data_IF_900059846570
#
_entry.id   IF_900059846570
#
_cell.length_a   1.000
_cell.length_b   1.000
_cell.length_c   1.000
_cell.angle_alpha   90.00
_cell.angle_beta   90.00
_cell.angle_gamma   90.00
#
_symmetry.space_group_name_H-M   'P 1'
#
loop_
_entity.id
_entity.type
_entity.pdbx_description
1 polymer ?
#
# COMPACT_ATOMS: atom_id res chain seq x y z
N UNK A 1 11.73 -4.44 2.28
CA UNK A 1 11.96 -3.43 1.36
C UNK A 1 13.19 -4.17 0.77
N UNK A 2 14.24 -3.48 1.85
CA UNK A 2 15.56 -3.80 1.12
C UNK A 2 16.14 -5.41 0.69
N UNK A 3 15.55 -6.45 1.75
CA UNK A 3 15.32 -7.90 1.28
C UNK A 3 15.14 -7.71 -0.47
N UNK A 4 13.82 -7.62 -0.87
CA UNK A 4 13.51 -7.72 -2.13
C UNK A 4 14.28 -7.20 -3.02
N UNK A 5 15.03 -5.80 -2.95
CA UNK A 5 15.30 -4.95 -3.76
C UNK A 5 16.67 -5.14 -3.67
N UNK A 6 17.31 -6.11 -2.93
CA UNK A 6 18.73 -6.90 -3.06
C UNK A 6 18.80 -7.50 -3.89
N UNK A 7 17.76 -8.48 -3.56
CA UNK A 7 17.40 -9.37 -4.75
C UNK A 7 17.12 -9.19 -6.08
N UNK A 8 16.47 -8.43 -6.41
CA UNK A 8 16.17 -7.65 -7.60
C UNK A 8 18.01 -6.96 -8.45
N UNK A 9 18.22 -6.51 -7.72
CA UNK A 9 19.67 -6.19 -7.64
C UNK A 9 20.83 -7.24 -8.41
N UNK A 10 20.86 -8.39 -7.67
CA UNK A 10 21.82 -9.39 -7.89
C UNK A 10 20.88 -10.01 -8.91
N UNK A 11 19.71 -9.53 -9.28
CA UNK A 11 19.25 -9.90 -11.56
C UNK A 11 19.54 -8.87 -11.40
N UNK A 12 20.28 -8.26 -11.71
CA UNK A 12 20.51 -7.12 -12.84
C UNK A 12 19.25 -6.31 -12.93
N UNK A 13 17.90 -6.03 -11.99
CA UNK A 13 17.03 -5.62 -12.60
C UNK A 13 16.86 -4.25 -11.31
N UNK A 14 16.98 -3.18 -11.85
CA UNK A 14 16.66 -1.79 -11.22
C UNK A 14 15.06 -1.40 -10.62
N UNK A 15 14.58 -1.96 -9.38
CA UNK A 15 13.42 -1.00 -8.89
C UNK A 15 13.61 0.33 -8.21
N UNK A 16 12.45 0.86 -8.81
CA UNK A 16 11.88 2.47 -7.78
C UNK A 16 11.63 2.17 -6.91
N UNK A 17 12.32 2.48 -6.08
CA UNK A 17 11.64 2.77 -3.98
C UNK A 17 11.20 3.98 -3.83
N UNK A 18 10.27 4.12 -3.04
CA UNK A 18 9.67 4.93 -2.78
C UNK A 18 10.98 5.80 -1.53
N UNK A 19 11.59 4.97 -1.07
CA UNK A 19 12.43 5.87 -0.16
C UNK A 19 13.47 6.47 -0.44
N UNK A 20 13.71 5.71 -1.86
CA UNK A 20 15.25 5.93 -2.39
C UNK A 20 15.19 7.13 -4.04
N UNK A 21 14.33 6.63 -4.80
CA UNK A 21 13.70 7.08 -5.80
C UNK A 21 12.50 8.34 -5.90
N UNK A 22 12.37 8.00 -5.07
CA UNK A 22 10.93 9.35 -4.69
C UNK A 22 10.68 9.82 -2.85
N UNK A 23 11.78 10.08 -2.53
CA UNK A 23 11.53 10.75 -1.03
C UNK A 23 10.16 10.83 -0.97
N UNK A 24 9.76 10.38 0.39
CA UNK A 24 8.19 10.90 0.81
C UNK A 24 8.46 11.98 1.44
N UNK A 25 9.35 13.44 0.99
CA UNK A 25 8.82 14.55 0.70
C UNK A 25 7.96 15.45 -0.30
N UNK A 26 7.79 14.43 -1.26
CA UNK A 26 7.47 15.43 -2.29
C UNK A 26 5.96 14.91 -3.00
N UNK A 27 5.34 15.45 -2.88
CA UNK A 27 3.86 15.16 -2.97
C UNK A 27 3.18 14.20 -3.51
N UNK A 28 1.63 13.85 -2.97
CA UNK A 28 1.12 12.46 -3.50
C UNK A 28 1.02 12.15 -4.65
N UNK A 29 1.15 13.40 -5.87
CA UNK A 29 1.46 13.96 -7.09
C UNK A 29 2.29 12.89 -7.51
N UNK A 30 3.85 13.05 -7.42
CA UNK A 30 4.93 12.42 -8.00
C UNK A 30 4.07 11.21 -7.25
N UNK A 31 4.36 10.93 -5.96
CA UNK A 31 4.01 9.10 -6.10
C UNK A 31 3.02 8.75 -6.72
N UNK A 32 1.68 9.50 -7.34
CA UNK A 32 1.17 8.85 -8.26
C UNK A 32 1.90 8.99 -9.68
N UNK A 33 2.82 9.90 -9.81
CA UNK A 33 2.76 9.92 -11.54
C UNK A 33 3.96 8.98 -11.63
N UNK A 34 4.94 8.69 -10.36
CA UNK A 34 6.17 7.48 -10.62
C UNK A 34 5.23 6.53 -10.93
N UNK A 35 3.86 5.71 -10.36
CA UNK A 35 3.43 4.98 -10.30
C UNK A 35 2.71 4.43 -12.09
N UNK A 36 2.20 5.40 -12.22
CA UNK A 36 1.63 5.76 -13.41
C UNK A 36 3.14 5.66 -14.58
N UNK A 37 4.04 5.51 -14.38
CA UNK A 37 5.30 5.23 -15.35
C UNK A 37 5.57 4.10 -15.21
N UNK A 38 5.15 3.27 -14.43
CA UNK A 38 5.76 2.03 -14.06
C UNK A 38 4.85 0.83 -14.55
N UNK A 39 5.09 -0.11 -15.00
CA UNK A 39 4.04 -1.41 -16.02
C UNK A 39 4.10 -2.14 -14.74
N UNK A 40 4.46 -2.39 -13.08
CA UNK A 40 4.11 -3.11 -12.24
C UNK A 40 4.35 -2.64 -11.09
N UNK A 41 3.47 -2.73 -9.71
CA UNK A 41 3.77 -2.15 -8.54
C UNK A 41 3.87 -3.52 -7.63
N UNK A 42 5.24 -2.93 -7.29
CA UNK A 42 4.85 -4.43 -6.02
C UNK A 42 4.69 -3.95 -4.72
N UNK A 43 3.58 -4.16 -3.89
CA UNK A 43 3.19 -3.97 -2.92
C UNK A 43 3.52 -4.57 -1.44
N UNK A 44 4.22 -3.79 -0.40
CA UNK A 44 4.74 -4.70 0.09
C UNK A 44 3.93 -3.86 1.73
N UNK A 45 3.37 -5.43 2.25
CA UNK A 45 2.43 -4.65 3.33
C UNK A 45 2.58 -5.67 4.88
N UNK A 46 2.56 -4.92 5.49
CA UNK A 46 3.47 -5.30 6.81
C UNK A 46 1.98 -4.61 8.25
N UNK A 47 1.88 -4.95 9.04
CA UNK A 47 1.15 -4.11 10.17
C UNK A 47 1.00 -2.89 10.54
N UNK A 48 2.50 -2.26 10.19
CA UNK A 48 3.01 -1.13 10.21
C UNK A 48 2.47 -0.20 9.11
N UNK A 49 2.44 -0.86 7.94
CA UNK A 49 1.76 0.13 6.73
C UNK A 49 0.57 0.17 6.72
N UNK A 50 -0.20 -0.91 7.31
CA UNK A 50 -1.63 -0.85 7.82
C UNK A 50 -1.90 0.22 8.69
N UNK A 51 -0.46 1.11 9.47
CA UNK A 51 -1.19 2.06 10.47
C UNK A 51 -0.64 2.77 9.90
N UNK A 52 0.29 3.23 9.11
CA UNK A 52 1.28 4.67 8.71
C UNK A 52 0.35 5.32 7.66
N UNK A 53 -0.24 6.22 8.41
CA UNK A 53 -0.91 7.92 7.55
C UNK A 53 -0.19 7.54 6.27
N UNK A 54 1.17 8.28 5.88
CA UNK A 54 1.23 7.99 4.38
C UNK A 54 0.78 7.01 3.69
N UNK A 55 1.45 5.73 4.16
CA UNK A 55 1.42 4.53 3.23
C UNK A 55 0.02 4.31 3.12
N UNK A 56 -0.67 5.00 3.94
CA UNK A 56 -2.37 4.36 3.52
C UNK A 56 -3.29 5.30 2.60
N UNK A 57 -2.64 6.34 2.75
CA UNK A 57 -2.99 7.84 2.29
C UNK A 57 -2.74 7.48 0.65
N UNK A 58 -1.48 7.75 0.71
CA UNK A 58 -1.05 7.05 -0.77
C UNK A 58 -1.60 5.27 -1.70
N UNK A 59 -1.87 4.51 -0.98
CA UNK A 59 -2.59 3.16 -1.46
C UNK A 59 -3.91 3.71 -1.39
N UNK A 60 -4.88 4.66 -0.92
CA UNK A 60 -6.03 4.92 -0.98
C UNK A 60 -6.39 5.54 -2.39
N UNK A 61 -5.62 6.26 -2.66
CA UNK A 61 -5.49 6.89 -3.67
C UNK A 61 -5.11 6.12 -5.30
N UNK A 62 -4.11 5.36 -4.75
CA UNK A 62 -3.50 4.56 -5.91
C UNK A 62 -4.75 3.47 -6.25
N UNK A 63 -5.13 2.72 -5.53
CA UNK A 63 -6.44 1.84 -5.67
C UNK A 63 -7.89 2.81 -6.09
N UNK A 64 -7.91 3.97 -6.35
CA UNK A 64 -8.71 4.63 -7.45
C UNK A 64 -8.46 4.92 -8.81
N UNK A 65 -7.28 4.65 -9.10
CA UNK A 65 -6.89 4.28 -10.63
C UNK A 65 -7.33 3.37 -10.99
N UNK A 66 -7.74 3.48 -12.78
CA UNK A 66 -7.88 2.29 -13.21
C UNK A 66 -6.86 1.18 -13.58
N UNK A 67 -7.40 -0.23 -13.30
CA UNK A 67 -6.75 -1.32 -13.91
C UNK A 67 -5.09 -1.23 -12.80
N UNK A 68 -5.58 -1.20 -11.79
CA UNK A 68 -4.43 -0.72 -10.66
C UNK A 68 -4.35 -2.30 -10.45
N UNK A 69 -5.30 -3.18 -10.12
CA UNK A 69 -5.44 -4.19 -9.40
C UNK A 69 -4.41 -4.94 -10.58
N UNK A 70 -4.47 -5.69 -11.59
CA UNK A 70 -3.50 -6.20 -12.76
C UNK A 70 -2.36 -5.88 -12.62
N UNK A 71 -1.92 -4.80 -12.02
CA UNK A 71 -0.36 -4.31 -11.86
C UNK A 71 0.26 -4.45 -10.78
N UNK A 72 -0.76 -4.66 -9.56
CA UNK A 72 -0.20 -5.10 -8.06
C UNK A 72 0.00 -6.76 -7.88
N UNK A 73 1.18 -6.48 -7.72
CA UNK A 73 1.82 -8.05 -6.93
C UNK A 73 1.89 -7.40 -5.16
N UNK A 74 1.07 -7.90 -4.67
CA UNK A 74 1.18 -8.07 -3.15
C UNK A 74 2.09 -8.81 -2.34
N UNK A 75 2.92 -8.52 -1.47
CA UNK A 75 3.75 -9.28 -0.94
C UNK A 75 3.32 -9.01 0.66
N UNK A 76 2.91 -9.86 1.75
CA UNK A 76 2.85 -9.79 3.02
C UNK A 76 4.00 -9.94 3.66
N UNK A 77 4.79 -9.12 4.20
CA UNK A 77 6.14 -9.29 5.18
C UNK A 77 6.19 -9.74 6.56
N UNK A 78 5.24 -9.17 6.92
CA UNK A 78 4.77 -10.20 8.32
C UNK A 78 3.67 -10.81 9.06
N UNK A 79 3.53 -11.51 9.92
CA UNK A 79 2.56 -12.95 9.68
C UNK A 79 1.70 -12.13 10.56
N UNK A 80 1.78 -11.01 11.44
CA UNK A 80 0.86 -10.00 12.26
C UNK A 80 -0.20 -8.80 11.24
N UNK A 81 0.19 -9.07 9.97
CA UNK A 81 -0.78 -8.59 8.88
C UNK A 81 -1.52 -9.56 8.69
N UNK A 82 -2.71 -9.55 9.38
CA UNK A 82 -4.23 -9.92 9.31
C UNK A 82 -5.25 -10.24 8.28
N UNK A 83 -4.96 -9.68 7.31
CA UNK A 83 -5.19 -9.16 5.85
C UNK A 83 -6.14 -10.26 5.21
N UNK A 84 -6.02 -11.40 5.56
CA UNK A 84 -6.68 -12.30 4.83
C UNK A 84 -7.59 -12.84 5.88
N UNK A 85 -7.81 -12.81 7.09
CA UNK A 85 -8.58 -12.82 8.35
C UNK A 85 -9.32 -11.60 8.21
N UNK A 86 -11.12 -11.84 7.52
CA UNK A 86 -12.20 -10.89 7.76
C UNK A 86 -12.05 -10.45 8.77
N UNK A 87 -12.60 -11.51 10.15
CA UNK A 87 -12.96 -10.96 11.25
C UNK A 87 -11.74 -10.08 12.06
N UNK A 88 -10.39 -10.18 11.37
CA UNK A 88 -9.51 -9.03 11.68
C UNK A 88 -9.42 -8.01 11.31
N UNK A 89 -10.16 -7.41 10.53
CA UNK A 89 -10.08 -6.14 9.57
C UNK A 89 -10.76 -5.15 10.49
N UNK A 90 -11.70 -5.63 11.19
CA UNK A 90 -12.27 -5.06 11.84
C UNK A 90 -11.29 -4.28 13.45
N UNK A 91 -9.76 -5.03 13.31
CA UNK A 91 -8.83 -3.74 14.06
C UNK A 91 -8.19 -3.09 12.90
N UNK A 92 -8.19 -2.84 11.95
CA UNK A 92 -7.92 -2.00 11.60
C UNK A 92 -8.74 -0.57 10.97
N UNK A 93 -10.12 -0.83 10.61
CA UNK A 93 -10.95 -0.20 11.24
C UNK A 93 -11.08 0.49 12.26
N UNK A 94 -11.13 -0.16 13.49
CA UNK A 94 -11.16 0.64 14.52
C UNK A 94 -10.10 1.46 14.73
N UNK A 95 -8.78 0.86 14.76
CA UNK A 95 -7.73 1.89 14.67
C UNK A 95 -7.58 2.81 14.08
N UNK A 96 -8.40 3.00 12.71
CA UNK A 96 -8.46 4.34 11.70
C UNK A 96 -9.48 5.39 12.50
N UNK A 97 -10.90 4.47 13.02
CA UNK A 97 -11.78 5.65 13.63
C UNK A 97 -11.48 6.31 14.90
N UNK A 98 -10.79 5.10 15.56
CA UNK A 98 -10.01 6.12 17.32
C UNK A 98 -8.93 7.11 16.52
N UNK A 99 -8.17 7.47 15.58
CA UNK A 99 -7.11 7.93 15.20
C UNK A 99 -7.98 9.19 15.07
N UNK A 100 -8.74 9.21 14.07
CA UNK A 100 -9.64 10.43 13.45
C UNK A 100 -10.22 10.82 14.68
N UNK A 101 -11.03 9.92 15.35
CA UNK A 101 -11.04 10.73 16.93
C UNK A 101 -10.47 11.73 17.31
N UNK A 102 -9.31 10.85 17.67
CA UNK A 102 -8.34 11.54 19.11
C UNK A 102 -8.35 12.90 18.11
N UNK A 103 -7.36 12.85 16.78
CA UNK A 103 -7.09 14.28 16.11
C UNK A 103 -8.24 14.93 16.19
N UNK A 104 -9.45 14.73 15.64
CA UNK A 104 -10.49 15.68 15.91
C UNK A 104 -10.63 16.08 17.09
N UNK A 105 -10.59 15.68 18.32
CA UNK A 105 -10.86 16.27 19.49
C UNK A 105 -9.71 17.57 20.36
N UNK A 106 -8.33 16.70 19.66
CA UNK A 106 -7.32 17.90 19.82
C UNK A 106 -7.55 19.11 18.92
N UNK A 107 -8.45 19.19 17.91
CA UNK A 107 -8.21 20.29 16.78
C UNK A 107 -9.54 20.77 17.47
N UNK A 108 -10.62 20.43 18.10
CA UNK A 108 -11.66 21.04 18.82
C UNK A 108 -11.46 21.67 20.49
N UNK A 109 -10.00 21.11 20.93
CA UNK A 109 -9.67 21.86 22.11
C UNK A 109 -8.81 22.97 21.86
N UNK A 110 -8.55 23.04 20.75
CA UNK A 110 -6.98 24.27 20.51
C UNK A 110 -7.88 25.42 19.87
N UNK A 111 -9.25 25.17 19.94
CA UNK A 111 -10.65 26.22 19.40
C UNK A 111 -10.12 26.58 17.93
N UNK A 112 -9.89 25.80 17.35
CA UNK A 112 -9.49 25.72 15.64
C UNK A 112 -8.46 27.10 14.94
N UNK A 113 -7.51 27.30 16.07
CA UNK A 113 -6.46 28.42 15.50
C UNK A 113 -5.40 27.90 15.61
N UNK A 114 -4.60 28.20 14.50
CA UNK A 114 -3.69 27.78 14.00
C UNK A 114 -3.23 26.21 13.84
N UNK A 115 -4.58 25.65 13.36
CA UNK A 115 -4.78 24.21 13.17
C UNK A 115 -4.65 23.98 11.75
N UNK A 116 -4.50 24.95 10.65
CA UNK A 116 -4.63 24.40 9.20
C UNK A 116 -3.94 22.92 8.66
N UNK A 117 -2.50 22.54 9.39
CA UNK A 117 -2.04 21.80 9.42
C UNK A 117 -2.58 20.19 9.76
N UNK A 118 -3.35 20.08 10.64
CA UNK A 118 -3.92 19.57 11.82
C UNK A 118 -5.56 18.96 10.93
N UNK A 119 -6.33 19.82 10.66
CA UNK A 119 -7.00 19.67 9.27
C UNK A 119 -6.83 18.71 8.41
N UNK A 120 -6.26 19.06 7.70
CA UNK A 120 -5.41 18.73 6.14
C UNK A 120 -4.65 16.98 6.85
N UNK A 121 -4.18 16.89 7.80
CA UNK A 121 -3.57 15.66 8.58
C UNK A 121 -5.21 14.83 8.58
N UNK A 122 -6.27 15.69 9.40
CA UNK A 122 -7.97 15.05 9.53
C UNK A 122 -8.65 14.84 8.75
N UNK A 123 -7.73 14.98 7.62
CA UNK A 123 -8.34 15.26 5.92
C UNK A 123 -7.95 13.58 5.33
N UNK A 124 -6.97 13.12 5.68
CA UNK A 124 -6.26 12.18 5.07
C UNK A 124 -6.33 11.19 5.67
N UNK A 125 -6.96 11.17 7.33
CA UNK A 125 -7.45 10.69 8.30
C UNK A 125 -8.54 9.43 8.02
N UNK A 126 -9.32 10.80 7.64
CA UNK A 126 -10.74 10.72 7.07
C UNK A 126 -10.86 10.17 5.99
N UNK A 127 -9.79 10.07 4.50
CA UNK A 127 -10.15 9.08 3.69
C UNK A 127 -9.56 8.01 3.98
N UNK A 128 -8.84 7.43 4.70
CA UNK A 128 -8.26 6.18 5.06
C UNK A 128 -9.37 5.33 5.85
N UNK A 129 -9.82 6.24 6.98
CA UNK A 129 -10.74 5.69 7.58
C UNK A 129 -12.15 4.88 6.66
N UNK A 130 -12.54 5.36 5.96
CA UNK A 130 -13.66 5.52 5.16
C UNK A 130 -13.24 4.73 3.45
N UNK A 131 -12.33 4.50 3.70
CA UNK A 131 -12.06 3.14 2.28
C UNK A 131 -10.98 2.37 3.01
N UNK A 132 -10.69 1.78 4.43
CA UNK A 132 -9.82 0.69 4.78
C UNK A 132 -10.55 -0.45 4.74
N UNK A 133 -11.87 -0.42 4.86
CA UNK A 133 -12.46 -1.55 4.76
C UNK A 133 -12.61 -1.97 3.27
N UNK A 134 -12.45 -1.35 2.67
CA UNK A 134 -12.76 -1.49 0.93
C UNK A 134 -11.68 -2.10 0.35
N UNK A 135 -10.23 -1.75 1.01
CA UNK A 135 -8.78 -1.71 0.54
C UNK A 135 -8.51 -3.42 1.37
N UNK A 136 -9.24 -3.44 2.57
CA UNK A 136 -8.96 -4.96 2.92
C UNK A 136 -8.82 -5.56 2.37
N UNK A 137 -10.39 -5.86 1.56
CA UNK A 137 -10.73 -6.86 1.12
C UNK A 137 -10.50 -6.86 0.02
N UNK A 138 -10.13 -5.91 -0.97
CA UNK A 138 -9.78 -6.06 -2.51
C UNK A 138 -8.39 -6.54 -1.94
N UNK A 139 -7.49 -6.25 -1.29
CA UNK A 139 -6.50 -7.12 -0.93
C UNK A 139 -6.18 -8.85 -0.80
N UNK A 140 -7.21 -8.59 0.22
CA UNK A 140 -7.69 -9.82 0.86
C UNK A 140 -8.40 -11.05 -0.31
N UNK A 141 -8.76 -10.19 -1.77
CA UNK A 141 -9.31 -11.19 -2.89
C UNK A 141 -8.26 -11.04 -3.91
N UNK A 142 -7.02 -10.93 -3.78
CA UNK A 142 -5.69 -10.56 -4.45
C UNK A 142 -4.87 -11.81 -4.10
N UNK A 143 -4.09 -12.58 -4.98
CA UNK A 143 -3.68 -13.30 -4.59
C UNK A 143 -2.25 -13.21 -3.71
N UNK A 144 -1.95 -12.95 -2.48
CA UNK A 144 -0.82 -12.62 -1.89
C UNK A 144 0.04 -13.64 -1.56
N UNK A 145 1.68 -13.11 -1.43
CA UNK A 145 2.39 -14.10 -1.16
C UNK A 145 3.13 -13.96 -0.31
N UNK A 146 3.35 -14.33 1.09
CA UNK A 146 4.42 -14.06 2.24
C UNK A 146 5.93 -14.08 1.61
N UNK A 147 6.56 -12.61 2.37
CA UNK A 147 8.19 -12.71 1.70
C UNK A 147 8.44 -13.84 1.81
N UNK A 148 8.36 -15.11 2.71
CA UNK A 148 9.72 -16.00 3.14
C UNK A 148 8.78 -17.24 2.33
N UNK A 149 7.75 -17.05 1.83
CA UNK A 149 7.36 -17.96 0.87
C UNK A 149 8.49 -17.71 -0.29
N UNK A 150 8.09 -16.41 -1.45
CA UNK A 150 9.13 -16.29 -2.12
C UNK A 150 10.42 -16.34 -2.26
N UNK A 151 10.83 -16.07 -1.41
CA UNK A 151 12.75 -16.33 -0.89
C UNK A 151 12.82 -17.81 -0.82
N UNK A 152 11.71 -18.71 -0.52
CA UNK A 152 12.38 -19.64 -0.14
C UNK A 152 11.95 -20.56 -2.26
N UNK A 153 11.03 -20.25 -2.84
CA UNK A 153 11.02 -20.39 -4.34
C UNK A 153 11.67 -19.73 -5.38
N UNK A 154 12.74 -18.30 -4.76
CA UNK A 154 13.57 -17.53 -5.47
C UNK A 154 12.87 -16.65 -6.20
N UNK A 155 11.24 -16.17 -5.88
CA UNK A 155 10.31 -15.04 -6.55
C UNK A 155 10.24 -15.71 -8.09
N UNK A 156 9.88 -16.92 -7.87
CA UNK A 156 9.33 -17.70 -8.82
C UNK A 156 7.69 -17.10 -9.85
N UNK A 157 7.06 -17.12 -8.57
CA UNK A 157 5.74 -16.55 -8.54
C UNK A 157 5.54 -15.06 -8.71
N UNK A 158 6.55 -13.98 -8.03
CA UNK A 158 6.72 -13.02 -9.07
C UNK A 158 7.15 -12.35 -10.62
N UNK A 159 8.20 -13.29 -10.67
CA UNK A 159 8.76 -13.42 -11.81
C UNK A 159 7.65 -13.96 -13.00
N UNK A 160 6.83 -15.09 -12.55
CA UNK A 160 5.57 -15.05 -13.53
C UNK A 160 4.54 -14.43 -13.79
N UNK A 161 4.53 -13.47 -12.80
CA UNK A 161 3.20 -12.45 -12.73
C UNK A 161 4.10 -11.03 -13.48
N UNK A 162 5.26 -11.25 -13.55
CA UNK A 162 5.97 -9.64 -14.45
C UNK A 162 6.59 -10.50 -15.61
N UNK A 163 6.17 -11.80 -15.97
CA UNK A 163 5.72 -12.19 -17.65
C UNK A 163 4.61 -11.82 -18.15
N UNK A 164 3.82 -11.82 -17.56
CA UNK A 164 2.43 -11.73 -18.11
C UNK A 164 2.14 -11.00 -19.48
N UNK A 165 2.52 -11.61 -20.73
CA UNK A 165 1.76 -11.15 -21.82
C UNK A 165 2.35 -12.07 -23.01
N UNK A 166 1.79 -13.36 -22.84
CA UNK A 166 1.40 -14.07 -24.70
C UNK A 166 0.16 -14.80 -24.13
N UNK A 167 -1.19 -13.80 -25.01
CA UNK A 167 -2.58 -14.41 -25.22
C UNK A 167 -2.38 -14.67 -26.91
N UNK A 168 -2.33 -15.72 -26.82
CA UNK A 168 -2.02 -16.85 -28.45
C UNK A 168 -3.67 -17.24 -28.62
N UNK A 169 -4.27 -16.99 -29.82
CA UNK A 169 -5.59 -17.44 -30.18
C UNK A 169 -5.54 -18.31 -31.90
N UNK A 170 -5.84 -19.25 -31.42
CA UNK A 170 -5.97 -19.86 -32.96
C UNK A 170 -7.96 -20.07 -33.14
N UNK A 171 -8.09 -19.72 -34.28
CA UNK A 171 -9.16 -20.11 -34.97
C UNK A 171 -9.25 -21.54 -35.33
#
# INVERSE_FOLDING_TARGET
>A
ADRVDKFFISKNIRLTRDVRDAPAYSSLKKFMDTIRAHDYVIMLISDAYLKSTNCMYEVIQFIQERNYIDRTFPIVIDNEATIFDQSEHSKYIHYWQKKYKELGDKIKTLQNTGTISLHKELDKINKIQSNIGEFLNKIADLKCFPLDELESTNYKALFAFLRKQVFVFSR
#
